data_IF_237812997072
#
_entry.id   IF_237812997072
#
_cell.length_a   1.000
_cell.length_b   1.000
_cell.length_c   1.000
_cell.angle_alpha   90.00
_cell.angle_beta   90.00
_cell.angle_gamma   90.00
#
_symmetry.space_group_name_H-M   'P 1'
#
loop_
_entity.id
_entity.type
_entity.pdbx_description
1 polymer ?
#
# COMPACT_ATOMS: atom_id res chain seq x y z
N UNK A 1 0.57 50.75 -22.46
CA UNK A 1 1.58 49.99 -22.13
C UNK A 1 1.66 50.36 -20.57
N UNK A 2 1.33 49.44 -19.38
CA UNK A 2 1.51 48.00 -19.40
C UNK A 2 0.64 47.70 -17.99
N UNK A 3 -0.16 46.91 -18.25
CA UNK A 3 -0.19 45.76 -17.38
C UNK A 3 0.26 45.90 -15.99
N UNK A 4 0.20 45.38 -15.32
CA UNK A 4 -0.43 44.18 -14.11
C UNK A 4 -1.67 44.90 -13.16
N UNK A 5 -2.64 44.33 -12.49
CA UNK A 5 -3.51 43.09 -12.07
C UNK A 5 -3.21 41.83 -11.38
N UNK A 6 -3.55 42.20 -10.23
CA UNK A 6 -3.97 40.65 -9.22
C UNK A 6 -3.14 39.92 -8.50
N UNK A 7 -2.61 40.25 -7.51
CA UNK A 7 -2.07 39.19 -7.15
C UNK A 7 -3.17 38.92 -5.57
N UNK A 8 -4.20 38.28 -6.31
CA UNK A 8 -5.47 37.48 -5.23
C UNK A 8 -4.05 36.21 -5.16
N UNK A 9 -4.05 36.13 -3.47
CA UNK A 9 -3.57 34.55 -3.17
C UNK A 9 -4.91 34.38 -2.59
N UNK A 10 -5.43 33.60 -3.44
CA UNK A 10 -6.41 32.95 -2.88
C UNK A 10 -6.50 30.95 -3.31
N UNK A 11 -6.50 30.71 -2.46
CA UNK A 11 -6.96 29.26 -2.52
C UNK A 11 -6.08 28.21 -2.42
N UNK A 12 -6.29 27.23 -1.35
CA UNK A 12 -6.82 25.71 -1.23
C UNK A 12 -5.00 24.97 -0.64
N UNK A 13 -5.34 25.02 0.99
CA UNK A 13 -4.52 24.21 1.67
C UNK A 13 -5.46 22.95 1.67
N UNK A 14 -6.30 22.02 0.71
CA UNK A 14 -6.97 21.39 0.64
C UNK A 14 -6.54 20.87 -0.53
N UNK A 15 -5.89 19.36 -0.28
CA UNK A 15 -5.99 18.10 -0.62
C UNK A 15 -4.21 17.03 -0.44
N UNK A 16 -3.54 17.40 0.54
CA UNK A 16 -2.45 16.60 1.01
C UNK A 16 -2.17 15.86 1.85
N UNK A 17 -3.62 15.62 2.65
CA UNK A 17 -3.16 14.67 3.98
C UNK A 17 -3.30 13.17 2.80
N UNK A 18 -1.83 13.57 2.20
CA UNK A 18 -0.93 12.49 1.71
C UNK A 18 -1.45 11.00 2.24
N UNK A 19 -2.15 10.50 2.23
CA UNK A 19 -3.01 9.30 2.40
C UNK A 19 -1.59 8.46 2.34
N UNK A 20 -1.16 8.86 3.72
CA UNK A 20 0.63 7.41 3.83
C UNK A 20 0.14 6.51 4.02
N UNK A 21 0.42 5.65 2.71
CA UNK A 21 0.54 3.80 2.39
C UNK A 21 1.87 3.20 2.90
N UNK A 22 1.99 2.20 3.84
CA UNK A 22 2.47 1.09 3.79
C UNK A 22 2.63 0.24 2.90
N UNK A 23 3.55 -0.10 2.67
CA UNK A 23 4.19 -1.05 1.17
C UNK A 23 4.07 -2.25 1.99
N UNK A 24 3.20 -3.24 1.29
CA UNK A 24 3.46 -4.82 2.05
C UNK A 24 4.53 -4.96 1.07
N UNK A 25 5.42 -5.91 1.41
CA UNK A 25 6.60 -6.38 0.36
C UNK A 25 6.21 -7.86 0.22
N UNK A 26 6.66 -8.59 -0.63
CA UNK A 26 6.92 -10.39 -0.69
C UNK A 26 8.16 -10.24 0.19
N UNK A 27 7.54 -11.23 0.81
CA UNK A 27 8.60 -11.98 1.68
C UNK A 27 9.97 -12.45 1.38
N UNK A 28 9.41 -12.87 -0.13
CA UNK A 28 10.91 -14.30 -1.00
C UNK A 28 11.70 -12.60 -1.47
N UNK A 29 10.99 -12.07 -2.54
CA UNK A 29 11.64 -11.34 -4.08
C UNK A 29 11.75 -9.55 -3.23
N UNK A 30 11.43 -9.44 -2.32
CA UNK A 30 10.99 -8.06 -1.75
C UNK A 30 10.20 -7.03 -2.80
N UNK A 31 10.34 -7.48 -3.44
CA UNK A 31 8.97 -6.44 -4.27
C UNK A 31 7.52 -6.08 -3.78
N UNK A 32 7.21 -5.30 -4.22
CA UNK A 32 5.86 -4.49 -3.61
C UNK A 32 4.53 -5.54 -4.15
N UNK A 33 3.74 -5.52 -3.25
CA UNK A 33 2.47 -6.75 -3.38
C UNK A 33 1.45 -5.95 -2.91
N UNK A 34 0.95 -4.87 -2.48
CA UNK A 34 0.04 -4.25 -2.53
C UNK A 34 0.03 -3.17 -1.09
N UNK A 35 -0.55 -1.68 -1.86
CA UNK A 35 -0.52 -0.50 -0.45
C UNK A 35 -1.26 -0.91 0.28
N UNK A 36 -1.11 -0.62 1.46
CA UNK A 36 -2.33 -0.61 2.87
C UNK A 36 -1.90 0.74 3.28
N UNK A 37 -3.45 0.88 4.10
CA UNK A 37 -3.45 1.89 5.24
C UNK A 37 -2.15 2.17 6.21
N UNK A 38 -1.67 3.53 6.85
CA UNK A 38 -0.43 3.20 7.91
C UNK A 38 -1.08 2.50 8.97
N UNK A 39 -2.33 2.25 9.38
CA UNK A 39 -3.01 1.91 10.54
C UNK A 39 -3.41 0.40 10.49
N UNK A 40 -3.26 -0.14 9.18
CA UNK A 40 -3.20 -1.21 8.69
C UNK A 40 -2.06 -2.28 9.42
N UNK A 41 -2.55 -3.23 10.42
CA UNK A 41 -1.41 -3.89 10.70
C UNK A 41 -2.03 -6.02 9.87
N UNK A 42 -0.95 -6.20 9.24
CA UNK A 42 -1.04 -7.53 8.58
C UNK A 42 -0.05 -7.94 8.29
N UNK A 43 -0.19 -9.35 8.96
CA UNK A 43 0.93 -10.53 8.45
C UNK A 43 0.71 -11.24 7.29
N UNK A 44 2.18 -11.16 6.50
CA UNK A 44 2.38 -12.13 5.02
C UNK A 44 3.32 -13.17 5.35
N UNK A 45 2.67 -14.33 4.91
CA UNK A 45 3.47 -15.49 4.42
C UNK A 45 3.70 -16.51 3.39
N UNK A 46 4.53 -16.81 3.12
CA UNK A 46 4.67 -17.66 1.95
C UNK A 46 3.75 -18.65 1.93
N UNK A 47 2.79 -19.04 1.40
CA UNK A 47 1.81 -20.30 1.45
C UNK A 47 2.93 -21.60 0.75
N UNK A 48 2.99 -22.46 1.84
CA UNK A 48 3.44 -23.72 1.43
C UNK A 48 2.59 -24.71 1.67
N UNK A 49 2.68 -25.72 0.81
CA UNK A 49 1.26 -26.46 0.88
C UNK A 49 1.05 -27.47 1.82
N UNK A 50 1.74 -27.33 2.69
CA UNK A 50 1.23 -27.91 4.22
C UNK A 50 1.10 -26.78 5.60
N UNK A 51 1.20 -25.67 5.02
CA UNK A 51 0.47 -25.09 5.84
C UNK A 51 -0.65 -24.83 6.27
N UNK A 52 -1.21 -24.91 7.51
CA UNK A 52 -2.77 -24.49 7.82
C UNK A 52 -3.02 -23.42 8.44
N UNK A 53 -2.33 -22.36 7.40
CA UNK A 53 -2.94 -20.65 7.72
C UNK A 53 -3.86 -20.34 7.11
N UNK A 54 -5.21 -19.91 8.09
CA UNK A 54 -5.70 -19.27 8.21
C UNK A 54 -5.71 -17.55 7.94
N UNK A 55 -5.86 -17.29 6.59
CA UNK A 55 -5.72 -15.98 5.83
C UNK A 55 -6.61 -15.61 5.45
N UNK A 56 -6.92 -14.22 5.76
CA UNK A 56 -7.97 -13.49 5.09
C UNK A 56 -8.07 -13.15 3.53
N UNK A 57 -7.04 -13.36 3.11
CA UNK A 57 -6.85 -13.64 1.58
C UNK A 57 -5.70 -13.90 0.92
N UNK A 58 -5.45 -14.46 -0.22
CA UNK A 58 -4.53 -15.17 -0.67
C UNK A 58 -4.09 -14.10 -2.10
N UNK A 59 -2.58 -13.95 -2.17
CA UNK A 59 -2.38 -13.37 -3.10
C UNK A 59 -0.98 -13.90 -3.71
N UNK A 60 -0.83 -13.87 -4.89
CA UNK A 60 0.18 -13.75 -6.11
C UNK A 60 1.18 -12.94 -6.16
N UNK A 61 2.30 -13.41 -5.92
CA UNK A 61 3.40 -11.96 -6.18
C UNK A 61 3.71 -12.20 -8.39
N UNK A 62 3.58 -10.99 -8.65
CA UNK A 62 3.74 -11.07 -9.74
C UNK A 62 5.17 -10.65 -10.12
N UNK A 63 6.04 -10.35 -9.27
CA UNK A 63 7.19 -10.67 -9.55
C UNK A 63 7.90 -12.29 -9.29
N UNK A 64 8.05 -12.87 -8.45
CA UNK A 64 8.52 -14.30 -8.12
C UNK A 64 7.58 -14.90 -7.93
N UNK A 65 6.58 -15.34 -8.51
CA UNK A 65 5.22 -15.65 -8.59
C UNK A 65 4.47 -16.95 -7.80
N UNK A 66 5.21 -16.49 -6.60
CA UNK A 66 4.95 -16.85 -5.26
C UNK A 66 3.34 -16.76 -4.32
N UNK A 67 2.80 -17.88 -3.90
CA UNK A 67 1.95 -17.48 -3.54
C UNK A 67 2.17 -17.23 -1.89
N UNK A 68 1.42 -15.95 -1.55
CA UNK A 68 1.28 -15.73 -0.68
C UNK A 68 -0.31 -15.69 0.77
N UNK A 69 -0.05 -15.85 1.80
CA UNK A 69 -0.98 -15.66 2.47
C UNK A 69 -0.91 -14.65 3.30
N UNK A 70 -2.75 -13.36 3.67
CA UNK A 70 -2.25 -12.77 4.01
C UNK A 70 -3.52 -12.56 4.90
N UNK A 71 -2.69 -12.39 6.29
CA UNK A 71 -3.93 -11.95 7.38
C UNK A 71 -3.46 -10.79 7.94
N UNK A 72 -5.18 -10.08 7.79
CA UNK A 72 -4.95 -8.82 8.55
C UNK A 72 -5.38 -8.88 10.14
N UNK A 73 -4.20 -8.42 11.18
CA UNK A 73 -4.46 -8.18 12.76
C UNK A 73 -5.02 -7.26 13.18
N UNK A 74 -5.25 -6.12 12.54
CA UNK A 74 -6.11 -5.11 12.91
C UNK A 74 -6.09 -3.95 12.10
#
# INVERSE_FOLDING_TARGET
MKRANQNIEGGKDTAAARYMRKRIQCPKCKCRIIDTSLSTVAEIRILSANAELRADFYVKCNNCNTELAIKKLG
#
